data_IF_873366653875
#
_entry.id   IF_873366653875
#
_cell.length_a   1.000
_cell.length_b   1.000
_cell.length_c   1.000
_cell.angle_alpha   90.00
_cell.angle_beta   90.00
_cell.angle_gamma   90.00
#
_symmetry.space_group_name_H-M   'P 1'
#
loop_
_entity.id
_entity.type
_entity.pdbx_description
1 polymer ?
#
# COMPACT_ATOMS: atom_id res chain seq x y z
N UNK A 1 20.40 13.61 17.83
CA UNK A 1 21.56 12.33 17.57
C UNK A 1 21.32 11.36 18.14
N UNK A 2 20.59 10.51 17.64
CA UNK A 2 20.33 9.10 18.05
C UNK A 2 21.41 7.98 17.51
N UNK A 3 22.11 7.39 17.75
CA UNK A 3 22.94 6.90 17.19
C UNK A 3 22.34 5.10 16.93
N UNK A 4 22.26 4.37 15.84
CA UNK A 4 21.66 3.44 15.61
C UNK A 4 23.23 2.55 15.29
N UNK A 5 23.43 1.14 15.69
CA UNK A 5 23.91 0.06 16.10
C UNK A 5 23.99 -0.98 14.62
N UNK A 6 23.75 -0.87 13.56
CA UNK A 6 23.29 -2.72 12.92
C UNK A 6 24.07 -3.65 13.50
N UNK A 7 24.12 -4.62 14.04
CA UNK A 7 25.08 -5.97 14.39
C UNK A 7 24.50 -7.22 13.24
N UNK A 8 25.81 -7.63 13.10
CA UNK A 8 25.56 -8.96 12.72
C UNK A 8 24.68 -9.29 11.24
N UNK A 9 25.04 -8.01 10.26
CA UNK A 9 24.15 -8.01 8.98
C UNK A 9 24.87 -9.33 8.03
N UNK A 10 23.90 -9.87 7.08
CA UNK A 10 24.13 -11.06 6.45
C UNK A 10 25.39 -10.38 5.85
N UNK A 11 26.65 -11.20 5.02
CA UNK A 11 27.19 -10.51 4.60
C UNK A 11 27.07 -10.04 3.22
N UNK A 12 26.34 -10.65 2.46
CA UNK A 12 25.52 -10.82 1.04
C UNK A 12 24.56 -9.39 1.24
N UNK A 13 23.75 -9.03 2.17
CA UNK A 13 23.59 -8.19 2.87
C UNK A 13 24.03 -6.89 2.76
N UNK A 14 25.36 -6.85 3.63
CA UNK A 14 26.38 -5.84 3.42
C UNK A 14 26.66 -5.41 1.85
N UNK A 15 27.58 -6.17 1.29
CA UNK A 15 28.01 -6.21 0.03
C UNK A 15 26.67 -5.44 -1.03
N UNK A 16 25.33 -5.53 -0.70
CA UNK A 16 24.03 -5.21 -1.66
C UNK A 16 24.44 -3.78 -1.18
N UNK A 17 24.51 -3.43 0.21
CA UNK A 17 24.38 -2.09 1.05
C UNK A 17 25.06 -0.86 0.37
N UNK A 18 26.79 -1.75 0.30
CA UNK A 18 27.23 -0.98 -0.33
C UNK A 18 27.75 -0.48 -1.91
N UNK A 19 27.38 -1.55 -3.04
CA UNK A 19 27.25 -1.49 -4.25
C UNK A 19 26.01 -0.22 -4.54
N UNK A 20 24.86 -0.29 -3.89
CA UNK A 20 23.57 0.78 -3.64
C UNK A 20 24.39 1.97 -3.29
N UNK A 21 25.29 1.97 -2.22
CA UNK A 21 25.95 3.49 -1.99
C UNK A 21 27.16 3.60 -2.65
N UNK A 22 27.45 3.34 -3.42
CA UNK A 22 28.38 3.18 -4.35
C UNK A 22 27.75 4.06 -5.94
N UNK A 23 26.53 3.63 -5.76
CA UNK A 23 26.24 3.86 -7.42
C UNK A 23 25.11 5.10 -6.73
N UNK A 24 24.35 5.24 -5.80
CA UNK A 24 24.17 6.62 -5.64
C UNK A 24 25.42 7.64 -4.57
N UNK A 25 26.49 7.38 -4.71
CA UNK A 25 27.69 8.66 -4.27
C UNK A 25 27.38 8.72 -2.90
N UNK A 26 26.77 7.60 -1.98
CA UNK A 26 26.91 8.45 -0.18
C UNK A 26 27.53 7.39 -0.21
N UNK A 27 27.82 7.73 1.31
CA UNK A 27 28.11 6.55 2.64
C UNK A 27 27.26 5.66 2.68
N UNK A 28 28.02 4.47 3.43
CA UNK A 28 27.09 3.05 3.55
C UNK A 28 25.80 3.35 5.01
N UNK A 29 26.27 4.59 5.69
CA UNK A 29 25.73 5.30 6.26
C UNK A 29 24.27 5.96 6.26
N UNK A 30 24.26 6.58 5.17
CA UNK A 30 23.38 7.58 4.23
C UNK A 30 22.44 6.92 3.37
N UNK A 31 23.54 5.62 2.81
CA UNK A 31 22.40 4.88 2.46
C UNK A 31 21.73 4.49 2.79
N UNK A 32 22.11 3.62 3.98
CA UNK A 32 21.11 2.74 5.05
C UNK A 32 20.19 3.73 5.60
N UNK A 33 20.61 4.91 5.92
CA UNK A 33 19.33 5.75 6.72
C UNK A 33 18.22 6.13 5.58
N UNK A 34 18.34 6.60 4.01
CA UNK A 34 17.98 6.70 3.16
C UNK A 34 17.14 5.69 2.83
N UNK A 35 17.46 4.40 2.75
CA UNK A 35 16.46 2.78 2.83
C UNK A 35 15.24 3.05 3.69
N UNK A 36 15.82 3.60 5.17
CA UNK A 36 15.08 3.12 6.44
C UNK A 36 13.94 4.36 6.02
N UNK A 37 14.29 5.50 5.77
CA UNK A 37 13.14 6.93 5.76
C UNK A 37 12.62 7.05 4.49
N UNK A 38 12.51 5.99 3.50
CA UNK A 38 12.20 5.99 2.10
C UNK A 38 11.21 4.50 2.95
N UNK A 39 11.19 3.72 3.33
CA UNK A 39 10.50 2.48 3.67
C UNK A 39 9.48 2.59 4.82
N UNK A 40 9.96 3.68 5.99
CA UNK A 40 9.19 4.23 6.68
C UNK A 40 8.21 5.50 6.26
N UNK A 41 8.23 6.51 5.37
CA UNK A 41 7.83 7.19 4.81
C UNK A 41 6.36 6.77 3.97
N UNK A 42 7.00 5.29 3.27
CA UNK A 42 6.06 4.87 2.44
C UNK A 42 5.05 4.08 3.73
N UNK A 43 5.19 3.46 4.80
CA UNK A 43 4.24 3.33 5.76
C UNK A 43 3.52 4.35 6.00
N UNK A 44 3.90 5.73 6.72
CA UNK A 44 3.09 6.30 6.64
C UNK A 44 2.04 7.24 6.22
N UNK A 45 2.19 6.97 4.45
CA UNK A 45 0.97 7.08 3.65
C UNK A 45 0.11 6.61 3.60
N UNK A 46 -0.07 5.47 4.27
CA UNK A 46 -1.32 4.69 4.35
C UNK A 46 -1.49 4.13 5.44
N UNK A 47 -2.36 5.21 6.85
CA UNK A 47 -2.33 4.46 7.81
C UNK A 47 -3.57 3.52 7.74
N UNK A 48 -4.69 3.79 6.71
CA UNK A 48 -5.83 3.00 6.45
C UNK A 48 -6.45 2.48 5.11
N UNK A 49 -6.84 1.56 4.73
CA UNK A 49 -7.40 1.61 3.19
C UNK A 49 -8.32 2.81 2.81
N UNK A 50 -9.04 3.73 3.80
CA UNK A 50 -9.56 5.18 3.37
C UNK A 50 -8.42 6.04 2.68
N UNK A 51 -7.07 5.78 2.93
CA UNK A 51 -5.68 6.42 2.73
C UNK A 51 -5.50 6.34 1.16
N UNK A 52 -5.59 4.86 1.11
CA UNK A 52 -4.79 4.29 0.05
C UNK A 52 -6.30 4.72 -1.08
N UNK A 53 -7.32 4.86 -0.99
CA UNK A 53 -8.67 5.18 -1.79
C UNK A 53 -8.19 6.62 -2.03
N UNK A 54 -7.61 7.07 -1.20
CA UNK A 54 -7.49 9.00 -1.65
C UNK A 54 -6.31 9.35 -2.52
N UNK A 55 -5.13 8.06 -2.20
CA UNK A 55 -3.89 8.24 -2.83
C UNK A 55 -4.24 7.67 -4.54
N UNK A 56 -5.00 6.68 -4.32
CA UNK A 56 -5.49 6.83 -6.00
C UNK A 56 -6.08 7.32 -6.57
N UNK A 57 -7.61 7.55 -6.27
CA UNK A 57 -8.83 8.24 -7.01
C UNK A 57 -8.68 9.64 -6.20
N UNK A 58 -7.87 10.63 -5.67
CA UNK A 58 -7.76 12.12 -4.89
C UNK A 58 -8.76 12.02 -4.25
N UNK A 59 -8.58 13.23 -3.22
CA UNK A 59 -10.03 13.93 -2.43
C UNK A 59 -10.84 13.70 -3.09
N UNK A 60 -11.39 13.72 -4.13
CA UNK A 60 -12.81 14.18 -4.73
C UNK A 60 -13.23 13.62 -5.65
N UNK A 61 -12.62 12.26 -5.53
CA UNK A 61 -12.78 10.77 -5.98
C UNK A 61 -12.78 10.92 -7.81
N UNK A 62 -13.32 9.81 -7.92
CA UNK A 62 -13.59 9.20 -9.20
C UNK A 62 -15.17 8.76 -9.81
N UNK A 63 -15.99 9.90 -10.98
CA UNK A 63 -16.97 8.56 -11.07
C UNK A 63 -16.30 7.07 -11.73
N UNK A 64 -17.30 6.10 -11.21
CA UNK A 64 -16.86 4.81 -12.12
C UNK A 64 -18.12 4.64 -12.98
N UNK A 65 -18.13 4.02 -14.46
CA UNK A 65 -18.65 3.57 -15.04
C UNK A 65 -19.63 2.58 -14.64
N UNK A 66 -20.94 2.09 -14.07
CA UNK A 66 -21.48 0.71 -13.26
C UNK A 66 -21.42 -0.25 -14.25
N UNK A 67 -20.49 -1.08 -13.61
CA UNK A 67 -19.95 -2.70 -14.13
C UNK A 67 -21.63 -3.03 -14.06
N UNK A 68 -21.75 -4.55 -14.95
CA UNK A 68 -22.82 -5.15 -15.21
C UNK A 68 -23.16 -5.95 -14.13
N UNK A 69 -23.69 -6.03 -13.46
CA UNK A 69 -24.28 -7.21 -12.09
C UNK A 69 -23.74 -8.49 -12.36
N UNK A 70 -22.79 -8.63 -11.23
CA UNK A 70 -22.15 -9.81 -11.50
C UNK A 70 -22.85 -10.96 -10.37
N UNK A 71 -24.18 -10.40 -9.24
CA UNK A 71 -24.89 -11.41 -8.93
C UNK A 71 -25.89 -11.73 -10.09
N UNK A 72 -25.92 -12.98 -10.21
CA UNK A 72 -27.22 -13.29 -11.11
C UNK A 72 -28.43 -12.41 -10.32
N UNK A 73 -28.90 -11.82 -11.16
CA UNK A 73 -30.80 -11.25 -11.02
C UNK A 73 -31.56 -12.75 -10.16
N UNK A 74 -31.71 -12.60 -8.75
CA UNK A 74 -32.59 -13.67 -8.26
C UNK A 74 -33.70 -12.97 -8.73
N UNK A 75 -34.40 -13.80 -9.73
CA UNK A 75 -35.95 -13.85 -10.34
C UNK A 75 -36.41 -13.42 -8.84
N UNK A 76 -36.92 -12.04 -8.41
CA UNK A 76 -37.95 -11.84 -7.61
C UNK A 76 -39.05 -12.32 -7.93
N UNK A 77 -39.48 -13.33 -7.61
CA UNK A 77 -40.84 -14.21 -8.22
C UNK A 77 -41.76 -13.65 -6.97
N UNK A 78 -42.06 -12.46 -7.42
CA UNK A 78 -43.51 -12.06 -6.74
C UNK A 78 -44.84 -12.63 -7.22
N UNK A 79 -44.89 -13.69 -6.31
CA UNK A 79 -45.96 -14.54 -5.70
C UNK A 79 -45.80 -14.37 -3.65
N UNK A 80 -45.87 -13.17 -3.48
CA UNK A 80 -46.84 -12.96 -2.28
C UNK A 80 -48.09 -12.44 -2.67
N UNK A 81 -49.12 -13.54 -3.19
CA UNK A 81 -50.47 -13.44 -3.52
C UNK A 81 -51.36 -13.54 -1.79
N UNK A 82 -51.05 -11.97 -1.10
CA UNK A 82 -52.21 -12.39 -0.11
C UNK A 82 -53.48 -11.76 -0.44
N UNK A 83 -54.16 -12.52 -0.76
CA UNK A 83 -55.28 -12.65 -1.16
C UNK A 83 -56.70 -13.55 -0.40
N UNK A 84 -56.73 -12.86 0.99
CA UNK A 84 -58.20 -12.73 1.30
C UNK A 84 -59.10 -13.97 1.09
N UNK A 85 -59.25 -15.05 1.78
CA UNK A 85 -60.40 -15.36 2.32
C UNK A 85 -60.43 -16.37 3.36
#
# INVERSE_FOLDING_TARGET
>A
MSNLTLSNLDPDLEKRLQIMASHHGRSIEEEAKAILEEMLTVQDQVDNLADLARYWFGKDGVELEAHPSVFPETEVESDCDYSRH
#
